data_IF_353136692225
#
_entry.id   IF_353136692225
#
_cell.length_a   1.000
_cell.length_b   1.000
_cell.length_c   1.000
_cell.angle_alpha   90.00
_cell.angle_beta   90.00
_cell.angle_gamma   90.00
#
_symmetry.space_group_name_H-M   'P 1'
#
loop_
_entity.id
_entity.type
_entity.pdbx_description
1 polymer ?
#
# COMPACT_ATOMS: atom_id res chain seq x y z
N UNK A 1 12.98 -1.13 -1.24
CA UNK A 1 11.91 -1.28 -2.04
C UNK A 1 11.12 -1.57 -0.80
N UNK A 2 9.84 -0.71 -0.80
CA UNK A 2 8.45 -1.29 -0.11
C UNK A 2 7.31 -1.72 -1.01
N UNK A 3 7.09 -2.58 -0.54
CA UNK A 3 5.81 -3.44 -1.67
C UNK A 3 4.01 -3.47 -0.32
N UNK A 4 3.29 -2.82 -0.70
CA UNK A 4 2.42 -2.84 -0.08
C UNK A 4 2.09 -4.04 0.03
N UNK A 5 1.25 -4.80 1.30
CA UNK A 5 0.51 -6.16 1.50
C UNK A 5 -0.31 -6.29 0.63
N UNK A 6 -1.46 -5.33 -0.19
CA UNK A 6 -2.52 -5.74 -0.93
C UNK A 6 -2.12 -6.06 -2.40
N UNK A 7 -0.76 -5.64 -2.76
CA UNK A 7 -0.55 -5.95 -3.66
C UNK A 7 1.04 -7.54 -4.17
N UNK A 8 0.78 -7.68 -3.01
CA UNK A 8 1.76 -9.14 -2.93
C UNK A 8 1.35 -10.30 -1.39
N UNK A 9 -0.09 -10.42 -1.50
CA UNK A 9 -0.41 -11.09 -0.33
C UNK A 9 0.21 -12.06 0.51
N UNK A 10 0.91 -12.43 -0.81
CA UNK A 10 1.90 -14.19 -0.48
C UNK A 10 3.02 -13.83 0.05
N UNK A 11 3.69 -12.68 -0.22
CA UNK A 11 4.90 -12.01 0.47
C UNK A 11 5.12 -12.49 1.90
N UNK A 12 6.11 -12.87 2.18
CA UNK A 12 6.27 -13.47 3.91
C UNK A 12 8.12 -13.25 4.26
N UNK A 13 8.44 -13.16 5.42
CA UNK A 13 9.94 -13.37 5.25
C UNK A 13 10.91 -14.36 4.70
N UNK A 14 11.92 -13.64 4.12
CA UNK A 14 12.84 -14.85 3.58
C UNK A 14 12.38 -15.14 2.17
N UNK A 15 11.62 -14.90 1.64
CA UNK A 15 10.64 -14.73 0.50
C UNK A 15 11.65 -14.11 -1.04
N UNK A 16 11.66 -14.55 -2.05
CA UNK A 16 11.94 -14.23 -2.69
C UNK A 16 11.20 -13.10 -3.98
N UNK A 17 11.16 -11.68 -4.54
CA UNK A 17 10.33 -11.25 -5.06
C UNK A 17 10.87 -11.03 -6.58
N UNK A 18 10.36 -10.87 -7.62
CA UNK A 18 10.43 -10.80 -8.91
C UNK A 18 10.13 -9.19 -8.94
N UNK A 19 11.00 -8.25 -9.50
CA UNK A 19 10.17 -6.44 -9.76
C UNK A 19 9.95 -6.75 -11.14
N UNK A 20 9.96 -7.53 -11.93
CA UNK A 20 10.02 -7.32 -13.48
C UNK A 20 8.30 -7.70 -13.57
N UNK A 21 8.25 -8.88 -13.09
CA UNK A 21 7.20 -9.98 -13.41
C UNK A 21 5.83 -9.24 -11.85
N UNK A 22 6.74 -8.19 -10.59
CA UNK A 22 6.00 -8.31 -9.58
C UNK A 22 4.70 -9.43 -9.03
N UNK A 23 5.92 -10.50 -8.94
CA UNK A 23 5.51 -11.98 -8.20
C UNK A 23 6.30 -12.30 -6.96
N UNK A 24 5.60 -13.02 -6.13
CA UNK A 24 6.32 -13.64 -5.02
C UNK A 24 6.87 -14.92 -5.77
N UNK A 25 8.41 -14.83 -5.66
CA UNK A 25 9.25 -15.69 -5.64
C UNK A 25 9.44 -17.06 -4.53
N UNK A 26 9.87 -18.36 -4.31
CA UNK A 26 10.33 -19.33 -3.77
C UNK A 26 10.90 -18.43 -2.69
N UNK A 27 10.67 -19.08 -1.46
CA UNK A 27 11.96 -18.84 -0.21
C UNK A 27 13.14 -19.47 -0.21
N UNK A 28 14.34 -18.49 0.37
CA UNK A 28 15.50 -19.06 0.01
C UNK A 28 16.36 -18.96 1.40
N UNK A 29 15.24 -18.80 2.20
CA UNK A 29 15.78 -19.17 3.92
C UNK A 29 15.12 -20.73 4.95
N UNK A 30 15.78 -20.76 6.07
CA UNK A 30 14.71 -21.90 6.16
C UNK A 30 13.74 -21.39 7.30
N UNK A 31 12.86 -22.36 7.28
CA UNK A 31 11.07 -21.61 7.93
C UNK A 31 11.39 -20.95 9.25
N UNK A 32 12.28 -21.25 10.12
CA UNK A 32 12.60 -21.27 11.25
C UNK A 32 13.71 -19.91 11.82
N UNK A 33 13.16 -19.14 10.69
CA UNK A 33 14.00 -17.85 11.11
C UNK A 33 13.57 -16.99 12.12
N UNK A 34 14.26 -16.17 13.06
CA UNK A 34 13.80 -16.00 14.16
C UNK A 34 14.28 -14.42 13.52
N UNK A 35 12.76 -13.25 13.45
CA UNK A 35 13.47 -11.71 13.33
C UNK A 35 13.45 -11.30 14.56
N UNK A 36 14.09 -9.94 14.20
CA UNK A 36 13.82 -9.08 15.29
C UNK A 36 12.59 -8.24 15.42
N UNK A 37 11.76 -8.65 16.43
CA UNK A 37 10.30 -7.76 16.21
C UNK A 37 10.40 -6.70 16.86
N UNK A 38 9.83 -5.57 16.25
CA UNK A 38 9.64 -4.35 17.54
C UNK A 38 8.23 -4.20 17.33
N UNK A 39 7.34 -3.88 18.61
CA UNK A 39 6.16 -3.00 18.87
C UNK A 39 6.28 -1.76 18.44
N UNK A 40 5.21 -1.10 17.49
CA UNK A 40 5.57 -0.02 16.96
C UNK A 40 4.03 1.01 17.73
N UNK A 41 2.45 0.62 16.94
CA UNK A 41 1.74 0.98 17.70
C UNK A 41 1.25 2.38 16.90
N UNK A 42 1.36 2.74 16.01
CA UNK A 42 1.43 3.80 15.38
C UNK A 42 0.22 4.02 14.74
N UNK A 43 -0.74 5.12 14.55
CA UNK A 43 -1.40 5.39 13.78
C UNK A 43 -1.48 6.38 12.56
N UNK A 44 -1.76 6.90 11.90
CA UNK A 44 -1.77 7.82 10.90
C UNK A 44 -3.27 7.87 10.19
N UNK A 45 -3.61 9.12 10.21
CA UNK A 45 -5.02 9.12 9.25
C UNK A 45 -4.66 10.47 8.58
N UNK A 46 -5.05 10.25 6.85
CA UNK A 46 -4.98 10.94 5.80
C UNK A 46 -5.96 10.98 5.28
N UNK A 47 -6.06 12.54 4.76
CA UNK A 47 -7.69 12.70 3.65
C UNK A 47 -6.96 13.12 2.61
N UNK A 48 -7.49 12.61 1.17
CA UNK A 48 -7.28 13.97 -0.10
C UNK A 48 -8.46 13.97 -0.57
N UNK A 49 -9.29 15.22 -0.95
CA UNK A 49 -10.19 15.26 -1.97
C UNK A 49 -9.16 15.18 -3.35
N UNK A 50 -9.81 14.07 -4.07
CA UNK A 50 -9.65 13.38 -5.33
C UNK A 50 -9.60 13.96 -6.34
N UNK A 51 -8.85 14.51 -6.83
CA UNK A 51 -8.65 15.21 -8.56
C UNK A 51 -8.44 14.44 -9.57
N UNK A 52 -7.08 13.61 -9.22
CA UNK A 52 -6.54 12.38 -10.14
C UNK A 52 -6.16 11.26 -9.43
N UNK A 53 -5.94 10.53 -10.25
CA UNK A 53 -5.34 8.81 -9.82
C UNK A 53 -4.40 9.03 -8.84
N UNK A 54 -3.40 10.31 -9.14
CA UNK A 54 -1.72 10.27 -8.65
C UNK A 54 -2.50 10.88 -7.11
N UNK A 55 -3.42 11.68 -6.86
CA UNK A 55 -4.44 11.82 -5.62
C UNK A 55 -4.22 10.75 -5.07
N UNK A 56 -4.89 9.45 -5.80
CA UNK A 56 -5.42 8.00 -4.87
C UNK A 56 -3.71 7.41 -4.50
N UNK A 57 -2.79 7.78 -5.61
CA UNK A 57 -1.61 7.17 -5.21
C UNK A 57 -0.87 7.69 -4.05
N UNK A 58 -0.55 8.95 -3.99
CA UNK A 58 0.38 9.66 -2.95
C UNK A 58 -0.83 9.13 -1.52
N UNK A 59 -1.91 9.36 -1.43
CA UNK A 59 -2.85 9.25 -0.39
C UNK A 59 -2.47 7.53 0.08
N UNK A 60 -2.28 6.07 -0.78
CA UNK A 60 -1.83 5.12 -0.35
C UNK A 60 -0.73 4.81 -0.43
N UNK A 61 0.30 6.13 -0.44
CA UNK A 61 2.00 5.89 -0.58
C UNK A 61 2.59 4.72 -1.41
N UNK A 62 2.15 4.41 -2.65
CA UNK A 62 2.45 3.63 -3.91
C UNK A 62 3.51 4.18 -4.68
N UNK A 63 4.63 3.29 -5.22
CA UNK A 63 4.99 3.70 -6.41
C UNK A 63 4.31 4.46 -7.85
N UNK A 64 4.87 5.34 -8.25
CA UNK A 64 4.34 5.07 -9.98
C UNK A 64 4.42 4.14 -11.05
N UNK A 65 5.12 3.01 -10.66
CA UNK A 65 5.87 1.84 -11.32
C UNK A 65 4.74 0.91 -10.75
N UNK A 66 4.37 0.80 -9.46
CA UNK A 66 3.26 -0.27 -9.14
C UNK A 66 1.93 0.20 -9.53
N UNK A 67 1.71 1.59 -9.25
CA UNK A 67 0.55 1.98 -9.79
C UNK A 67 0.39 1.96 -11.11
N UNK A 68 0.77 2.10 -12.31
CA UNK A 68 0.97 1.58 -13.82
C UNK A 68 0.63 -0.10 -13.72
N UNK A 69 1.33 -0.52 -13.06
CA UNK A 69 0.93 -1.86 -13.12
C UNK A 69 0.16 -2.20 -12.81
N UNK A 70 -0.53 -2.28 -11.85
CA UNK A 70 -2.46 -2.65 -11.06
C UNK A 70 -3.01 -1.67 -12.52
N UNK A 71 -2.37 -0.48 -12.84
CA UNK A 71 -3.88 0.36 -14.07
C UNK A 71 -3.66 -0.78 -15.32
N UNK A 72 -2.64 -1.06 -15.51
CA UNK A 72 -2.03 -2.14 -16.84
C UNK A 72 -2.71 -4.07 -16.59
N UNK A 73 -3.22 -3.95 -15.36
CA UNK A 73 -3.69 -5.33 -15.06
C UNK A 73 -2.30 -6.47 -14.64
N UNK A 74 -1.51 -5.75 -14.62
CA UNK A 74 -0.71 -6.77 -14.27
C UNK A 74 -0.43 -7.08 -13.33
N UNK A 75 -0.58 -5.98 -12.19
CA UNK A 75 -0.95 -7.15 -10.71
C UNK A 75 -2.21 -6.39 -10.35
N UNK A 76 -2.47 -7.65 -9.57
CA UNK A 76 -3.99 -7.86 -9.28
C UNK A 76 -3.52 -7.27 -8.04
N UNK A 77 -4.58 -6.46 -7.53
CA UNK A 77 -4.62 -5.78 -5.62
C UNK A 77 -5.75 -6.11 -5.33
N UNK A 78 -6.16 -6.37 -3.71
CA UNK A 78 -6.95 -6.52 -2.72
C UNK A 78 -7.21 -5.71 -1.71
N UNK A 79 -8.01 -5.79 -1.29
CA UNK A 79 -8.48 -4.53 -0.03
C UNK A 79 -8.51 -2.94 -0.40
N UNK A 80 -7.59 -2.10 0.13
CA UNK A 80 -7.32 -0.47 -0.73
C UNK A 80 -6.82 -0.52 -1.61
N UNK A 81 -6.30 -1.56 -2.23
CA UNK A 81 -5.19 -1.16 -3.02
C UNK A 81 -6.39 -1.60 -4.67
N UNK A 82 -7.39 -1.54 -4.21
CA UNK A 82 -8.67 -1.64 -5.52
C UNK A 82 -9.30 -0.22 -5.71
N UNK A 83 -8.69 0.68 -5.20
CA UNK A 83 -9.21 2.14 -5.45
C UNK A 83 -8.09 2.64 -6.18
N UNK A 84 -6.98 1.99 -6.43
CA UNK A 84 -5.88 2.50 -7.17
C UNK A 84 -6.42 2.08 -9.18
N UNK A 85 -7.36 1.36 -9.15
CA UNK A 85 -8.10 1.36 -9.86
C UNK A 85 -9.21 1.99 -10.68
N UNK A 86 -9.94 2.05 -9.37
CA UNK A 86 -11.30 2.85 -9.48
C UNK A 86 -11.44 4.47 -9.59
N UNK A 87 -10.69 5.54 -9.85
CA UNK A 87 -9.97 6.43 -9.77
C UNK A 87 -10.75 7.56 -10.82
N UNK A 88 -10.99 6.90 -11.99
CA UNK A 88 -12.38 7.25 -13.21
C UNK A 88 -13.39 8.51 -12.35
N UNK A 89 -12.89 9.40 -12.91
CA UNK A 89 -13.50 10.52 -12.31
C UNK A 89 -14.84 10.33 -12.71
N UNK A 90 -16.12 10.37 -11.65
CA UNK A 90 -17.67 10.72 -12.45
C UNK A 90 -17.59 12.09 -12.56
N UNK A 91 -18.16 12.43 -13.49
CA UNK A 91 -18.28 13.89 -13.94
C UNK A 91 -19.29 14.77 -13.18
N UNK A 92 -19.49 15.60 -12.72
CA UNK A 92 -20.51 16.35 -11.71
C UNK A 92 -20.19 16.05 -10.47
N UNK A 93 -19.06 14.50 -9.86
CA UNK A 93 -19.21 14.25 -8.16
C UNK A 93 -17.70 15.25 -7.88
N UNK A 94 -17.73 15.23 -6.51
CA UNK A 94 -16.40 15.28 -6.15
C UNK A 94 -16.15 14.59 -4.86
N UNK A 95 -15.41 13.57 -4.89
CA UNK A 95 -14.92 12.23 -4.23
C UNK A 95 -13.49 13.01 -3.23
N UNK A 96 -14.05 12.50 -2.14
CA UNK A 96 -12.84 12.15 -0.79
C UNK A 96 -12.21 11.06 -0.51
N UNK A 97 -11.17 10.96 -0.10
CA UNK A 97 -10.53 9.74 -0.08
C UNK A 97 -10.00 9.84 1.17
N UNK A 98 -10.33 8.82 2.76
CA UNK A 98 -9.46 8.97 3.53
C UNK A 98 -8.80 7.43 3.88
N UNK A 99 -7.75 7.81 4.81
CA UNK A 99 -7.08 6.78 4.83
C UNK A 99 -6.05 6.96 6.20
N UNK A 100 -7.09 5.04 6.71
CA UNK A 100 -6.27 5.70 8.51
C UNK A 100 -5.60 4.06 8.18
N UNK A 101 -3.73 4.08 8.94
CA UNK A 101 -3.28 3.29 8.69
C UNK A 101 -3.10 2.97 10.69
N UNK A 102 -2.97 2.14 10.78
CA UNK A 102 -2.37 1.09 12.28
C UNK A 102 -0.94 0.45 11.63
N UNK A 103 -0.40 0.54 12.20
CA UNK A 103 1.07 -0.20 12.05
C UNK A 103 1.22 -0.65 13.75
N UNK A 104 1.59 -2.25 13.96
CA UNK A 104 1.52 -2.48 14.92
C UNK A 104 2.48 -3.04 15.18
N UNK A 105 3.50 -3.99 14.40
CA UNK A 105 4.62 -4.87 15.03
C UNK A 105 5.39 -4.64 12.87
N UNK A 106 6.84 -4.13 13.55
CA UNK A 106 8.34 -4.52 12.38
C UNK A 106 8.93 -6.09 12.80
N UNK A 107 8.61 -6.57 11.92
CA UNK A 107 9.85 -7.72 11.79
C UNK A 107 10.72 -7.67 10.86
N UNK A 108 12.28 -7.83 11.27
CA UNK A 108 13.48 -7.69 10.38
C UNK A 108 14.29 -8.99 10.99
N UNK A 109 14.52 -9.22 9.55
CA UNK A 109 15.62 -10.59 9.63
C UNK A 109 17.18 -9.78 9.86
N UNK A 110 17.54 -10.93 11.00
CA UNK A 110 19.34 -10.10 10.66
C UNK A 110 20.56 -10.57 9.75
N UNK A 111 21.24 -9.92 9.47
CA UNK A 111 21.84 -10.55 8.98
C UNK A 111 22.61 -11.33 8.43
N UNK A 112 22.70 -12.40 9.69
CA UNK A 112 23.34 -13.69 10.09
C UNK A 112 22.96 -14.97 9.80
N UNK A 113 21.09 -14.43 9.07
CA UNK A 113 20.75 -15.79 8.61
C UNK A 113 21.17 -16.49 6.91
N UNK A 114 21.14 -17.63 7.00
CA UNK A 114 21.98 -18.47 6.16
C UNK A 114 21.09 -19.58 4.92
N UNK A 115 21.28 -18.59 3.72
CA UNK A 115 20.58 -19.02 2.60
C UNK A 115 20.73 -20.93 2.18
N UNK A 116 19.90 -20.80 2.51
CA UNK A 116 19.51 -22.73 1.77
C UNK A 116 20.45 -23.37 1.21
N UNK A 117 21.44 -24.68 0.99
CA UNK A 117 22.17 -24.80 0.16
C UNK A 117 22.25 -25.41 -1.37
N UNK A 118 20.86 -25.47 -1.81
CA UNK A 118 20.31 -25.86 -2.42
C UNK A 118 19.97 -24.45 -3.40
N UNK A 119 20.02 -23.53 -3.19
CA UNK A 119 19.75 -22.01 -4.08
C UNK A 119 20.75 -21.81 -4.89
N UNK A 120 22.04 -22.17 -3.97
CA UNK A 120 23.44 -21.76 -4.62
C UNK A 120 23.82 -22.88 -5.73
N UNK A 121 23.54 -23.63 -5.78
CA UNK A 121 23.82 -24.73 -6.72
C UNK A 121 22.62 -25.64 -7.68
N UNK A 122 21.75 -25.25 -6.96
CA UNK A 122 19.83 -25.80 -8.03
C UNK A 122 19.54 -24.83 -8.99
N UNK A 123 18.58 -24.89 -9.80
CA UNK A 123 17.99 -23.98 -10.72
C UNK A 123 17.32 -23.02 -9.70
N UNK A 124 17.73 -22.39 -10.78
CA UNK A 124 17.44 -20.42 -10.56
C UNK A 124 16.01 -20.42 -10.90
N UNK A 125 15.00 -21.30 -11.56
CA UNK A 125 13.95 -20.82 -11.68
C UNK A 125 12.84 -19.98 -10.32
N UNK A 126 11.86 -19.22 -10.98
CA UNK A 126 11.18 -19.15 -9.96
C UNK A 126 11.87 -18.06 -8.19
N UNK A 127 13.30 -17.86 -8.93
CA UNK A 127 13.43 -17.10 -8.28
C UNK A 127 13.50 -15.24 -8.26
N UNK A 128 13.28 -14.94 -7.39
CA UNK A 128 12.79 -13.21 -7.94
C UNK A 128 14.14 -12.30 -7.61
N UNK A 129 14.65 -11.10 -7.90
CA UNK A 129 15.55 -10.40 -7.81
C UNK A 129 15.91 -9.93 -6.77
N UNK A 130 15.07 -9.83 -5.37
CA UNK A 130 15.07 -9.48 -4.06
C UNK A 130 14.56 -10.36 -3.00
N UNK A 131 14.57 -9.80 -1.67
CA UNK A 131 13.90 -10.87 -0.97
C UNK A 131 13.51 -10.00 0.09
N UNK A 132 12.61 -10.84 0.90
CA UNK A 132 11.90 -9.81 2.16
C UNK A 132 12.90 -9.70 3.72
N UNK A 133 13.19 -8.87 3.24
CA UNK A 133 14.19 -8.75 4.94
C UNK A 133 13.19 -8.33 5.68
N UNK A 134 12.62 -8.01 5.91
CA UNK A 134 11.34 -7.07 6.89
C UNK A 134 10.13 -6.84 6.62
N UNK A 135 9.16 -6.91 7.54
CA UNK A 135 7.58 -6.86 7.28
C UNK A 135 7.29 -6.06 8.22
N UNK A 136 6.16 -5.03 8.03
CA UNK A 136 5.51 -4.15 9.00
C UNK A 136 3.69 -5.05 8.78
N UNK A 137 3.20 -5.12 10.02
CA UNK A 137 2.12 -5.69 10.08
C UNK A 137 1.20 -4.40 10.56
N UNK A 138 0.01 -4.47 10.19
CA UNK A 138 -1.02 -3.45 10.40
C UNK A 138 -1.87 -3.54 9.77
N UNK A 139 -3.15 -2.45 9.87
CA UNK A 139 -4.14 -2.74 9.22
C UNK A 139 -4.61 -1.14 8.52
N UNK A 140 -4.79 -1.25 7.38
CA UNK A 140 -5.20 0.43 6.45
C UNK A 140 -6.82 -0.01 6.52
N UNK A 141 -7.38 0.75 6.65
CA UNK A 141 -8.82 1.18 6.23
C UNK A 141 -8.69 2.37 5.45
N UNK A 142 -9.48 2.17 4.15
CA UNK A 142 -9.69 3.22 3.32
C UNK A 142 -11.30 3.22 3.43
N UNK A 143 -12.00 4.55 3.15
CA UNK A 143 -12.82 5.37 2.91
C UNK A 143 -13.18 6.07 1.94
N UNK A 144 -14.36 6.52 1.37
CA UNK A 144 -14.47 7.00 0.17
C UNK A 144 -16.11 7.54 0.60
N UNK A 145 -15.94 9.26 0.49
CA UNK A 145 -17.16 9.81 0.53
C UNK A 145 -17.42 10.69 -1.18
N UNK A 146 -18.60 10.05 -1.89
CA UNK A 146 -18.34 10.86 -3.03
C UNK A 146 -19.63 11.83 -2.82
N UNK A 147 -19.75 12.95 -3.27
CA UNK A 147 -20.47 13.51 -3.49
C UNK A 147 -20.96 14.55 -4.37
N UNK A 148 -22.41 14.57 -5.21
CA UNK A 148 -22.94 14.54 -6.32
C UNK A 148 -22.75 16.24 -6.40
N UNK A 149 -22.62 17.09 -7.23
CA UNK A 149 -22.85 18.80 -7.30
C UNK A 149 -23.45 19.16 -8.41
N UNK A 150 -24.36 20.05 -8.55
CA UNK A 150 -25.40 20.31 -9.89
C UNK A 150 -24.74 21.59 -11.12
N UNK A 151 -23.23 22.04 -9.87
CA UNK A 151 -23.03 23.42 -10.63
C UNK A 151 -21.03 23.27 -10.39
N UNK A 152 -20.40 23.97 -10.98
CA UNK A 152 -19.10 24.39 -10.56
C UNK A 152 -18.54 25.66 -9.13
N UNK A 153 -19.67 26.24 -9.16
CA UNK A 153 -19.39 26.87 -7.94
C UNK A 153 -19.74 26.19 -6.69
N UNK A 154 -20.80 25.19 -6.49
CA UNK A 154 -21.67 24.25 -5.58
C UNK A 154 -20.02 22.75 -5.38
N UNK A 155 -19.38 22.63 -6.52
CA UNK A 155 -18.23 21.88 -6.09
C UNK A 155 -16.94 22.75 -5.18
N UNK A 156 -17.10 23.74 -5.39
CA UNK A 156 -15.70 24.83 -4.96
C UNK A 156 -16.00 25.06 -3.82
N UNK A 157 -17.50 25.17 -3.06
CA UNK A 157 -17.88 25.46 -1.74
C UNK A 157 -18.09 23.96 -1.46
N UNK A 158 -18.36 23.16 -2.04
CA UNK A 158 -18.41 21.69 -1.04
C UNK A 158 -17.09 21.22 -0.88
N UNK A 159 -16.27 22.05 -1.69
CA UNK A 159 -14.24 20.81 -1.49
C UNK A 159 -14.31 21.90 -0.38
N UNK A 160 -14.10 22.98 -0.04
CA UNK A 160 -13.69 24.39 0.89
C UNK A 160 -14.21 23.27 1.91
N UNK A 161 -15.73 23.62 2.26
CA UNK A 161 -16.29 23.27 3.70
C UNK A 161 -16.06 21.99 4.71
N UNK A 162 -15.50 21.19 3.25
CA UNK A 162 -15.29 19.38 3.61
C UNK A 162 -13.49 19.82 3.70
N UNK A 163 -12.50 20.39 3.44
CA UNK A 163 -11.31 20.71 4.12
C UNK A 163 -11.34 21.22 5.28
N UNK A 164 -12.34 22.62 5.47
CA UNK A 164 -12.19 23.06 6.66
C UNK A 164 -12.66 22.00 8.07
N UNK A 165 -13.74 21.24 7.96
CA UNK A 165 -14.37 20.74 8.92
C UNK A 165 -12.99 19.32 9.05
N UNK A 166 -12.62 19.15 8.10
CA UNK A 166 -11.51 17.86 8.24
C UNK A 166 -10.33 17.86 8.84
N UNK A 167 -9.79 19.44 8.00
CA UNK A 167 -8.38 20.25 8.94
C UNK A 167 -8.94 20.17 10.71
N UNK A 168 -10.36 20.72 11.06
CA UNK A 168 -10.71 20.84 12.01
C UNK A 168 -10.68 19.65 13.17
N UNK A 169 -11.18 18.88 12.66
CA UNK A 169 -11.29 17.20 13.75
C UNK A 169 -9.88 16.49 13.80
N UNK A 170 -8.57 17.08 12.61
CA UNK A 170 -7.68 16.95 12.52
C UNK A 170 -6.60 17.14 13.73
N UNK A 171 -7.22 18.38 14.50
CA UNK A 171 -6.61 19.09 15.59
C UNK A 171 -6.84 18.63 16.91
N UNK A 172 -8.37 18.14 16.70
CA UNK A 172 -9.14 18.07 18.14
C UNK A 172 -8.53 16.42 18.77
N UNK A 173 -8.58 15.78 17.77
CA UNK A 173 -8.13 13.87 18.04
C UNK A 173 -6.84 13.98 18.31
N UNK A 174 -5.76 14.94 18.71
CA UNK A 174 -4.21 15.28 19.31
C UNK A 174 -4.18 15.51 20.79
#
# INVERSE_FOLDING_TARGET
MNIPAFAAPTLCLGRTYDVKTSTAGRDIFPSDITPKTINVNQFTFQYKVVKNSSDVRELLGISGELSLKVKAGLVNVEGSGKYLDDSEKKEGTTEVLAVLKCVTVNETMDGSATVLEGVKSGPQYGLGTHYVRGITYGAEMVASLSMKSSSSSEKVDIQGELKVKLQFKQQTLV
#
